data_IF_746060949123
#
_entry.id   IF_746060949123
#
_cell.length_a   1.000
_cell.length_b   1.000
_cell.length_c   1.000
_cell.angle_alpha   90.00
_cell.angle_beta   90.00
_cell.angle_gamma   90.00
#
_symmetry.space_group_name_H-M   'P 1'
#
loop_
_entity.id
_entity.type
_entity.pdbx_description
1 polymer ?
#
# COMPACT_ATOMS: atom_id res chain seq x y z
N UNK A 1 -34.55 -2.10 -8.56
CA UNK A 1 -34.76 -1.07 -9.71
C UNK A 1 -35.06 -2.02 -10.66
N UNK A 2 -36.37 -0.90 -11.07
CA UNK A 2 -37.68 -1.45 -12.31
C UNK A 2 -37.15 -1.92 -13.56
N UNK A 3 -37.32 -2.70 -14.12
CA UNK A 3 -37.15 -3.00 -15.24
C UNK A 3 -37.81 -2.22 -16.16
N UNK A 4 -38.16 -0.91 -16.33
CA UNK A 4 -38.17 0.13 -16.92
C UNK A 4 -37.39 1.03 -16.92
N UNK A 5 -36.32 1.13 -15.70
CA UNK A 5 -34.96 1.93 -15.81
C UNK A 5 -33.83 1.31 -16.14
N UNK A 6 -33.51 -0.36 -15.86
CA UNK A 6 -32.68 -1.35 -16.80
C UNK A 6 -32.69 -0.84 -17.87
N UNK A 7 -34.38 -1.23 -18.80
CA UNK A 7 -34.21 -1.00 -20.20
C UNK A 7 -33.82 0.95 -20.37
N UNK A 8 -34.03 1.99 -19.57
CA UNK A 8 -33.38 2.92 -19.75
C UNK A 8 -31.82 2.83 -19.89
N UNK A 9 -31.30 2.29 -18.83
CA UNK A 9 -29.84 2.27 -18.74
C UNK A 9 -29.29 1.74 -20.46
N UNK A 10 -29.43 0.63 -20.83
CA UNK A 10 -29.18 -0.12 -21.52
C UNK A 10 -29.29 0.75 -22.56
N UNK A 11 -30.30 1.33 -23.03
CA UNK A 11 -30.78 2.23 -24.71
C UNK A 11 -29.21 2.98 -24.21
N UNK A 12 -29.28 3.67 -23.18
CA UNK A 12 -28.06 4.79 -22.80
C UNK A 12 -26.41 4.33 -23.49
N UNK A 13 -26.33 3.01 -22.66
CA UNK A 13 -25.05 2.18 -23.06
C UNK A 13 -25.01 1.91 -24.56
N UNK A 14 -26.00 1.81 -24.91
CA UNK A 14 -26.16 1.02 -26.76
C UNK A 14 -25.83 2.55 -27.63
N UNK A 15 -26.46 3.58 -27.73
CA UNK A 15 -26.24 4.71 -27.95
C UNK A 15 -25.00 5.36 -27.69
N UNK A 16 -24.25 5.26 -26.50
CA UNK A 16 -22.97 5.46 -26.54
C UNK A 16 -22.25 4.84 -26.54
N UNK A 17 -21.99 3.47 -27.04
CA UNK A 17 -21.29 2.22 -27.78
C UNK A 17 -21.45 2.86 -29.21
N UNK A 18 -22.60 2.89 -29.72
CA UNK A 18 -22.17 3.60 -31.33
C UNK A 18 -22.18 4.64 -31.65
N UNK A 19 -22.26 5.67 -30.56
CA UNK A 19 -22.32 7.50 -31.11
C UNK A 19 -20.92 7.68 -30.49
N UNK A 20 -20.44 7.13 -29.27
CA UNK A 20 -19.48 7.48 -28.34
C UNK A 20 -19.61 9.03 -27.70
N UNK A 21 -20.66 9.55 -27.92
CA UNK A 21 -20.77 10.90 -27.09
C UNK A 21 -21.25 10.68 -26.32
N UNK A 22 -20.21 11.41 -25.05
CA UNK A 22 -20.34 11.51 -24.15
C UNK A 22 -21.21 11.68 -23.18
N UNK A 23 -22.40 12.57 -23.77
CA UNK A 23 -23.60 13.06 -23.27
C UNK A 23 -24.75 11.54 -22.90
N UNK A 24 -24.63 10.99 -23.42
CA UNK A 24 -25.05 9.60 -23.53
C UNK A 24 -24.60 8.59 -22.10
N UNK A 25 -22.90 8.93 -22.28
CA UNK A 25 -22.57 8.13 -21.17
C UNK A 25 -22.52 8.99 -19.68
N UNK A 26 -22.71 10.25 -19.76
CA UNK A 26 -22.87 10.92 -19.09
C UNK A 26 -24.54 10.45 -17.78
N UNK A 27 -25.31 10.68 -18.70
CA UNK A 27 -26.27 10.35 -18.40
C UNK A 27 -26.81 9.05 -17.63
N UNK A 28 -26.22 7.96 -18.17
CA UNK A 28 -26.35 6.47 -17.87
C UNK A 28 -25.22 6.61 -16.45
N UNK A 29 -24.22 7.31 -16.24
CA UNK A 29 -23.06 7.49 -15.29
C UNK A 29 -24.19 7.59 -14.20
N UNK A 30 -24.71 8.91 -14.54
CA UNK A 30 -25.78 9.84 -13.10
C UNK A 30 -27.46 8.61 -12.75
N UNK A 31 -27.57 7.83 -13.72
CA UNK A 31 -28.56 6.86 -13.62
C UNK A 31 -28.06 5.34 -12.88
N UNK A 32 -26.65 4.87 -12.99
CA UNK A 32 -26.18 3.77 -12.34
C UNK A 32 -25.63 4.17 -10.64
N UNK A 33 -24.67 5.79 -10.68
CA UNK A 33 -24.30 6.25 -9.70
C UNK A 33 -24.50 5.62 -8.34
N UNK A 34 -26.10 5.86 -7.76
CA UNK A 34 -26.44 5.77 -6.66
C UNK A 34 -26.32 4.25 -6.43
N UNK A 35 -26.21 2.79 -7.45
CA UNK A 35 -25.77 1.44 -7.03
C UNK A 35 -24.57 1.16 -7.37
N UNK A 36 -23.83 2.23 -7.49
CA UNK A 36 -22.22 2.27 -7.64
C UNK A 36 -22.16 2.55 -5.92
N UNK A 37 -22.51 3.72 -5.53
CA UNK A 37 -22.19 4.48 -4.34
C UNK A 37 -22.76 3.39 -3.31
N UNK A 38 -23.84 2.36 -3.44
CA UNK A 38 -24.62 1.47 -2.27
C UNK A 38 -23.77 0.93 -2.36
N UNK A 39 -23.18 0.20 -3.47
CA UNK A 39 -21.97 -1.29 -3.44
C UNK A 39 -20.72 -0.81 -3.02
N UNK A 40 -20.14 0.27 -3.26
CA UNK A 40 -19.33 0.84 -2.56
C UNK A 40 -19.45 1.03 -1.13
N UNK A 41 -20.38 1.67 -0.52
CA UNK A 41 -20.55 1.44 0.67
C UNK A 41 -20.40 0.32 1.35
N UNK A 42 -21.67 -0.62 0.78
CA UNK A 42 -21.25 -2.22 1.74
C UNK A 42 -19.91 -2.53 1.67
N UNK A 43 -19.04 -2.70 0.67
CA UNK A 43 -18.32 -3.38 0.57
C UNK A 43 -17.09 -2.76 1.73
N UNK A 44 -17.16 -0.79 1.24
CA UNK A 44 -16.01 -0.36 2.45
C UNK A 44 -16.39 -1.10 3.76
N UNK A 45 -17.88 -0.99 4.08
CA UNK A 45 -18.11 -1.61 5.46
C UNK A 45 -17.55 -3.20 5.72
N UNK A 46 -18.15 -3.85 4.68
CA UNK A 46 -17.36 -5.42 4.68
C UNK A 46 -15.83 -5.38 4.92
N UNK A 47 -15.16 -4.48 4.30
CA UNK A 47 -13.63 -4.92 4.36
C UNK A 47 -12.73 -3.87 4.81
N UNK A 48 -12.92 -2.68 5.62
CA UNK A 48 -12.61 -1.43 6.24
C UNK A 48 -11.66 -1.01 5.30
N UNK A 49 -12.10 -1.00 4.46
CA UNK A 49 -11.70 0.53 2.92
C UNK A 49 -12.47 1.34 2.77
N UNK A 50 -11.97 2.70 2.07
CA UNK A 50 -12.38 3.78 2.01
C UNK A 50 -13.52 3.15 0.86
N UNK A 51 -14.92 3.97 0.75
CA UNK A 51 -15.83 3.52 -0.30
C UNK A 51 -15.27 4.35 -1.37
N UNK A 52 -14.71 5.50 -1.50
CA UNK A 52 -14.36 5.82 -2.72
C UNK A 52 -13.34 5.60 -3.67
N UNK A 53 -12.21 4.25 -2.85
CA UNK A 53 -11.45 3.31 -3.94
C UNK A 53 -12.30 2.22 -4.38
N UNK A 54 -13.31 1.76 -4.14
CA UNK A 54 -14.03 1.40 -4.68
C UNK A 54 -15.51 1.64 -5.82
N UNK A 55 -16.08 3.14 -5.69
CA UNK A 55 -16.27 4.04 -6.22
C UNK A 55 -15.66 4.50 -7.36
N UNK A 56 -14.23 4.62 -7.33
CA UNK A 56 -13.58 4.74 -8.51
C UNK A 56 -13.46 3.49 -9.54
N UNK A 57 -13.22 2.64 -9.51
CA UNK A 57 -12.98 1.25 -9.61
C UNK A 57 -14.34 0.69 -10.50
N UNK A 58 -15.80 1.12 -10.10
CA UNK A 58 -17.19 0.75 -10.18
C UNK A 58 -17.02 1.61 -11.09
N UNK A 59 -16.66 3.01 -10.76
CA UNK A 59 -17.25 4.05 -12.16
C UNK A 59 -16.22 4.22 -13.95
N UNK A 60 -15.07 3.30 -13.45
CA UNK A 60 -14.29 3.24 -14.44
C UNK A 60 -14.65 1.87 -15.45
N UNK A 61 -14.89 1.03 -14.61
CA UNK A 61 -15.57 -0.49 -15.35
C UNK A 61 -17.43 -0.15 -15.75
N UNK A 62 -17.68 0.98 -15.37
CA UNK A 62 -18.73 0.95 -15.82
C UNK A 62 -18.51 1.85 -17.18
N UNK A 63 -17.77 2.40 -17.22
CA UNK A 63 -17.10 3.29 -18.60
C UNK A 63 -16.89 2.13 -19.48
N UNK A 64 -15.70 0.84 -19.12
CA UNK A 64 -15.50 -0.09 -19.96
C UNK A 64 -16.83 -0.54 -19.99
N UNK A 65 -17.89 -1.33 -19.33
CA UNK A 65 -18.87 -2.16 -19.58
C UNK A 65 -19.75 -1.50 -20.68
N UNK A 66 -19.71 0.19 -21.03
CA UNK A 66 -20.59 0.73 -21.47
C UNK A 66 -19.83 0.90 -23.15
N UNK A 67 -18.40 1.00 -22.93
CA UNK A 67 -17.77 1.31 -24.21
C UNK A 67 -18.41 0.74 -25.30
N UNK A 68 -18.17 -1.03 -25.48
CA UNK A 68 -18.08 -2.21 -26.34
C UNK A 68 -19.58 -2.40 -25.85
N UNK A 69 -20.75 -2.30 -25.34
CA UNK A 69 -22.15 -2.83 -24.92
C UNK A 69 -22.91 -2.86 -26.35
N UNK A 70 -23.13 -3.91 -26.40
CA UNK A 70 -24.04 -5.18 -27.79
C UNK A 70 -25.59 -4.93 -27.34
N UNK A 71 -26.22 -4.97 -26.19
CA UNK A 71 -26.80 -5.61 -26.03
C UNK A 71 -27.58 -6.66 -25.87
N UNK A 72 -26.53 -7.79 -26.18
CA UNK A 72 -26.86 -8.77 -25.36
C UNK A 72 -27.27 -9.63 -23.98
N UNK A 73 -26.15 -8.45 -23.43
CA UNK A 73 -27.13 -9.01 -21.34
C UNK A 73 -27.13 -7.20 -20.83
N UNK A 74 -28.17 -7.27 -20.08
CA UNK A 74 -28.47 -5.90 -19.48
C UNK A 74 -26.85 -5.49 -18.91
N UNK A 75 -26.59 -4.25 -18.88
CA UNK A 75 -25.54 -3.23 -18.95
C UNK A 75 -25.53 -3.39 -17.03
N UNK A 76 -26.18 -3.36 -15.95
CA UNK A 76 -26.14 -3.92 -14.76
C UNK A 76 -25.39 -5.12 -14.80
N UNK A 77 -25.85 -6.29 -15.29
CA UNK A 77 -25.24 -7.58 -15.41
C UNK A 77 -23.68 -7.69 -15.95
N UNK A 78 -23.34 -6.73 -16.77
CA UNK A 78 -22.13 -6.56 -17.72
C UNK A 78 -21.20 -6.00 -16.68
N UNK A 79 -21.66 -4.36 -16.15
CA UNK A 79 -21.03 -3.89 -15.25
C UNK A 79 -20.79 -4.99 -13.92
N UNK A 80 -21.54 -5.51 -13.01
CA UNK A 80 -21.17 -6.84 -12.40
C UNK A 80 -20.27 -7.72 -12.89
N UNK A 81 -19.58 -8.48 -13.52
CA UNK A 81 -19.01 -8.71 -14.24
C UNK A 81 -17.62 -8.34 -14.51
N UNK A 82 -17.73 -7.16 -14.60
CA UNK A 82 -16.18 -6.37 -14.75
C UNK A 82 -15.76 -6.16 -13.56
N UNK A 83 -16.25 -5.12 -12.79
CA UNK A 83 -16.46 -4.55 -11.58
C UNK A 83 -16.08 -5.81 -10.43
N UNK A 84 -16.14 -7.20 -10.61
CA UNK A 84 -15.74 -7.90 -9.43
C UNK A 84 -14.50 -8.47 -9.25
N UNK A 85 -14.25 -9.14 -10.59
CA UNK A 85 -12.30 -9.52 -10.79
C UNK A 85 -11.65 -7.65 -10.55
N UNK A 86 -12.19 -6.71 -10.92
CA UNK A 86 -11.07 -5.17 -10.19
C UNK A 86 -11.70 -5.09 -9.22
N UNK A 87 -12.70 -5.19 -8.31
CA UNK A 87 -12.79 -4.54 -6.59
C UNK A 87 -11.96 -6.00 -6.31
N UNK A 88 -11.92 -6.96 -6.53
CA UNK A 88 -10.99 -8.15 -5.89
C UNK A 88 -9.26 -7.72 -5.99
N UNK A 89 -9.16 -7.19 -6.81
CA UNK A 89 -7.94 -6.31 -6.62
C UNK A 89 -7.72 -5.17 -6.06
N UNK A 90 -8.67 -4.68 -5.92
CA UNK A 90 -8.64 -3.14 -4.47
C UNK A 90 -8.51 -4.02 -3.27
N UNK A 91 -9.20 -4.68 -3.05
CA UNK A 91 -9.20 -5.86 -1.71
C UNK A 91 -7.65 -6.58 -1.31
N UNK A 92 -7.69 -7.23 -2.53
CA UNK A 92 -6.14 -7.70 -2.73
C UNK A 92 -5.10 -6.52 -2.56
N UNK A 93 -4.87 -5.24 -3.25
CA UNK A 93 -4.26 -4.16 -2.89
C UNK A 93 -4.20 -4.39 -1.27
N UNK A 94 -5.03 -3.70 -1.04
CA UNK A 94 -5.45 -2.81 0.17
C UNK A 94 -4.79 -4.03 1.32
N UNK A 95 -5.35 -5.58 1.24
CA UNK A 95 -4.51 -6.28 2.03
C UNK A 95 -3.07 -6.77 2.05
N UNK A 96 -2.48 -6.64 0.78
CA UNK A 96 -1.64 -6.98 0.38
C UNK A 96 -0.20 -5.79 0.48
N UNK A 97 -1.23 -4.35 0.99
CA UNK A 97 -0.27 -3.36 1.63
C UNK A 97 0.07 -3.55 2.71
N UNK A 98 -0.16 -3.97 3.74
CA UNK A 98 0.27 -4.25 4.81
C UNK A 98 0.18 -5.58 5.76
N UNK A 99 1.39 -5.81 6.50
CA UNK A 99 2.08 -6.83 7.41
C UNK A 99 1.50 -5.99 8.75
N UNK A 100 0.78 -4.41 8.88
CA UNK A 100 0.21 -3.82 9.73
C UNK A 100 -1.35 -2.86 9.54
N UNK A 101 -1.75 -3.22 9.73
CA UNK A 101 -3.33 -2.12 8.90
C UNK A 101 -3.15 -0.98 9.35
N UNK A 102 -3.38 0.13 8.42
CA UNK A 102 -3.97 1.54 8.11
C UNK A 102 -5.59 1.16 8.88
N UNK A 103 -5.47 1.65 10.26
CA UNK A 103 -6.65 1.64 10.05
C UNK A 103 -6.61 3.57 10.20
N UNK A 104 -7.63 4.21 9.06
CA UNK A 104 -7.76 5.54 9.35
C UNK A 104 -7.93 6.12 10.29
N UNK A 105 -6.86 6.70 11.63
CA UNK A 105 -7.20 7.26 12.43
C UNK A 105 -7.60 8.74 12.22
N UNK A 106 -8.41 9.87 12.96
CA UNK A 106 -8.55 10.96 12.51
C UNK A 106 -7.29 11.81 13.45
N UNK A 107 -6.93 12.58 13.23
CA UNK A 107 -5.44 12.79 13.46
C UNK A 107 -6.11 14.11 14.63
N UNK A 108 -7.66 14.20 14.87
CA UNK A 108 -8.26 15.52 15.28
C UNK A 108 -8.97 14.50 16.89
N UNK A 109 -8.83 13.29 17.02
CA UNK A 109 -9.38 12.13 17.87
C UNK A 109 -8.51 12.70 19.39
N UNK A 110 -9.25 12.94 20.27
CA UNK A 110 -8.53 12.79 21.32
C UNK A 110 -8.03 11.24 22.15
N UNK A 111 -6.58 11.73 22.28
CA UNK A 111 -6.01 10.20 22.56
C UNK A 111 -5.73 10.42 23.99
N UNK A 112 -6.14 11.23 24.60
CA UNK A 112 -5.70 11.37 26.49
C UNK A 112 -6.53 11.99 26.87
N UNK A 113 -7.08 12.31 28.67
CA UNK A 113 -7.88 12.56 28.94
C UNK A 113 -7.97 14.14 29.21
N UNK A 114 -6.29 14.70 28.72
CA UNK A 114 -5.89 16.14 28.46
C UNK A 114 -6.27 16.84 27.44
N UNK A 115 -6.47 16.14 26.29
CA UNK A 115 -7.08 16.51 25.31
C UNK A 115 -6.12 16.55 24.21
N UNK A 116 -4.51 16.15 24.21
CA UNK A 116 -3.59 15.83 23.41
C UNK A 116 -4.51 15.10 21.85
N UNK A 117 -4.01 15.42 20.89
CA UNK A 117 -4.43 14.62 19.69
C UNK A 117 -3.66 14.23 18.98
N UNK A 118 -3.75 12.98 17.80
CA UNK A 118 -3.18 12.02 17.09
C UNK A 118 -1.89 13.75 16.44
N UNK A 119 -2.25 14.26 15.54
CA UNK A 119 -1.77 15.39 15.35
C UNK A 119 -0.36 16.10 15.73
N UNK A 120 -0.68 16.10 17.12
CA UNK A 120 0.39 16.52 18.01
C UNK A 120 1.75 15.46 18.40
N UNK A 121 0.95 14.32 17.83
CA UNK A 121 1.95 13.38 17.98
C UNK A 121 2.93 13.07 16.94
N UNK A 122 2.28 13.67 15.81
CA UNK A 122 2.79 13.65 14.01
C UNK A 122 4.33 14.62 14.30
N UNK A 123 4.96 14.24 13.66
CA UNK A 123 6.57 14.08 13.54
C UNK A 123 6.16 15.58 12.24
N UNK A 124 7.31 16.90 13.21
CA UNK A 124 7.02 17.90 12.43
C UNK A 124 7.94 17.75 10.94
N UNK A 125 7.97 18.67 10.02
CA UNK A 125 8.50 18.83 8.99
C UNK A 125 10.22 18.67 8.95
N UNK A 126 10.61 19.27 10.01
CA UNK A 126 12.08 19.43 10.64
C UNK A 126 12.71 18.21 11.08
N UNK A 127 11.91 17.38 11.70
CA UNK A 127 12.38 16.14 11.77
C UNK A 127 12.90 15.00 10.45
N UNK A 128 12.31 16.08 9.53
CA UNK A 128 12.79 14.70 7.91
C UNK A 128 14.46 15.46 7.80
N UNK A 129 14.51 16.39 8.01
CA UNK A 129 16.02 17.25 7.87
C UNK A 129 16.88 16.58 8.78
N UNK A 130 16.27 16.19 10.08
CA UNK A 130 17.04 15.55 10.97
C UNK A 130 17.27 14.12 10.65
N UNK A 131 16.23 13.57 10.12
CA UNK A 131 16.39 11.95 9.63
C UNK A 131 17.17 11.52 8.72
N UNK A 132 17.29 12.85 7.67
CA UNK A 132 18.29 13.08 6.86
C UNK A 132 19.78 12.65 6.90
N UNK A 133 20.24 13.75 8.30
CA UNK A 133 20.66 14.16 9.26
C UNK A 133 21.94 12.79 9.56
N UNK A 134 21.04 11.85 10.91
CA UNK A 134 20.99 10.56 10.98
C UNK A 134 21.35 9.83 10.56
N UNK A 135 20.60 9.66 9.22
CA UNK A 135 21.11 8.71 8.04
C UNK A 135 22.26 9.05 7.45
N UNK A 136 23.08 9.93 7.04
CA UNK A 136 23.92 10.64 6.65
C UNK A 136 25.26 10.07 7.79
N UNK A 137 24.82 10.41 8.83
CA UNK A 137 26.03 9.96 10.39
C UNK A 137 25.75 8.81 10.63
N UNK A 138 24.91 7.98 9.92
CA UNK A 138 24.68 6.37 10.47
C UNK A 138 25.85 5.59 9.33
N UNK A 139 25.55 6.35 8.44
CA UNK A 139 26.28 5.76 7.03
C UNK A 139 27.62 6.14 7.27
N UNK A 140 28.23 6.96 7.59
CA UNK A 140 29.50 7.89 7.73
C UNK A 140 30.72 7.05 9.05
N UNK A 141 29.64 6.20 9.97
CA UNK A 141 29.81 5.45 10.75
C UNK A 141 30.09 4.05 10.64
N UNK A 142 29.22 3.31 9.65
CA UNK A 142 29.18 2.01 9.04
C UNK A 142 30.41 2.07 8.18
N UNK A 143 30.67 2.84 7.25
CA UNK A 143 31.76 3.40 6.21
C UNK A 143 32.99 3.08 7.14
N UNK A 144 33.13 4.12 8.24
CA UNK A 144 34.63 4.31 8.58
C UNK A 144 34.74 2.86 9.76
N UNK A 145 33.84 2.53 10.35
CA UNK A 145 33.99 0.63 10.38
C UNK A 145 34.21 0.01 9.88
N UNK A 146 34.01 0.04 8.73
CA UNK A 146 34.10 -0.84 7.40
C UNK A 146 35.28 -0.94 6.71
N UNK A 147 35.94 0.36 6.73
CA UNK A 147 37.41 0.44 6.24
C UNK A 147 38.44 0.24 7.65
N UNK A 148 37.84 0.13 8.97
CA UNK A 148 38.77 -0.43 9.96
C UNK A 148 39.13 -1.90 9.78
N UNK A 149 37.63 -2.52 9.48
CA UNK A 149 37.00 -3.94 10.11
C UNK A 149 36.35 -4.33 8.93
N UNK A 150 36.98 -4.50 8.12
CA UNK A 150 36.57 -4.82 6.37
C UNK A 150 35.10 -5.86 6.57
N UNK A 151 35.46 -7.09 6.97
CA UNK A 151 34.69 -8.47 7.34
C UNK A 151 33.86 -8.03 8.31
N UNK A 152 33.93 -7.33 9.91
CA UNK A 152 32.83 -6.78 10.64
C UNK A 152 32.16 -5.95 9.90
N UNK A 153 32.67 -5.25 9.52
CA UNK A 153 31.65 -3.77 8.93
C UNK A 153 30.94 -4.40 7.74
N UNK A 154 31.29 -5.78 7.17
CA UNK A 154 30.23 -6.02 6.06
C UNK A 154 28.92 -6.84 6.90
N UNK A 155 29.38 -7.53 8.15
CA UNK A 155 28.32 -8.10 8.42
C UNK A 155 26.95 -6.76 9.66
N UNK A 156 27.72 -5.89 9.96
CA UNK A 156 27.11 -4.42 10.64
C UNK A 156 26.30 -4.17 9.54
N UNK A 157 27.23 -3.69 8.18
CA UNK A 157 25.91 -3.63 7.24
C UNK A 157 25.03 -4.03 6.98
N UNK A 158 24.79 -5.20 6.35
CA UNK A 158 23.53 -6.10 6.26
C UNK A 158 23.05 -6.28 7.98
N UNK A 159 23.56 -6.16 8.85
CA UNK A 159 22.36 -6.04 10.06
C UNK A 159 21.51 -4.62 9.68
N UNK A 160 22.42 -3.70 9.57
CA UNK A 160 21.58 -2.61 9.46
C UNK A 160 20.44 -2.22 8.52
N UNK A 161 20.76 -3.21 7.25
CA UNK A 161 19.72 -3.31 6.05
C UNK A 161 18.67 -4.11 6.35
N UNK A 162 18.45 -4.74 8.01
CA UNK A 162 17.74 -5.86 7.84
C UNK A 162 17.89 -7.38 7.23
N UNK A 163 19.15 -7.73 6.78
CA UNK A 163 18.93 -8.92 5.94
C UNK A 163 19.05 -9.85 6.85
N UNK A 164 18.94 -11.43 6.36
CA UNK A 164 18.03 -12.13 7.34
C UNK A 164 20.00 -12.90 7.56
N UNK A 165 20.09 -13.99 8.12
CA UNK A 165 20.85 -14.48 9.07
C UNK A 165 21.53 -15.80 8.09
N UNK A 166 20.69 -16.16 7.07
CA UNK A 166 20.81 -16.47 6.16
C UNK A 166 21.76 -16.11 4.84
N UNK A 167 21.49 -15.12 4.80
CA UNK A 167 22.12 -13.86 3.29
C UNK A 167 23.40 -13.59 4.16
N UNK A 168 23.73 -13.06 5.55
CA UNK A 168 25.06 -13.16 6.14
C UNK A 168 25.51 -14.40 6.04
N UNK A 169 25.22 -15.13 6.52
CA UNK A 169 25.72 -17.02 6.50
C UNK A 169 26.37 -17.33 4.93
N UNK A 170 25.78 -16.43 3.97
CA UNK A 170 25.99 -17.01 2.51
C UNK A 170 26.60 -16.28 2.08
N UNK A 171 26.08 -14.60 2.28
CA UNK A 171 27.32 -13.30 1.64
C UNK A 171 29.09 -13.34 2.04
N UNK A 172 29.03 -13.59 3.84
CA UNK A 172 29.87 -12.96 4.78
C UNK A 172 30.76 -14.54 5.11
N UNK A 173 30.32 -15.84 5.03
CA UNK A 173 31.18 -17.36 5.96
C UNK A 173 30.85 -17.52 5.02
N UNK A 174 30.38 -17.42 3.81
CA UNK A 174 30.74 -18.57 2.58
C UNK A 174 29.73 -19.67 2.72
N UNK A 175 28.69 -20.04 3.81
CA UNK A 175 27.40 -20.95 4.30
C UNK A 175 26.52 -21.27 3.74
N UNK A 176 25.34 -22.17 3.76
CA UNK A 176 24.22 -22.25 3.48
C UNK A 176 23.22 -22.13 4.48
N UNK A 177 23.86 -22.44 5.72
CA UNK A 177 23.30 -22.52 6.98
C UNK A 177 23.79 -21.52 7.69
N UNK A 178 23.18 -20.76 8.74
CA UNK A 178 23.34 -20.26 9.76
C UNK A 178 23.71 -20.88 10.97
N UNK A 179 25.20 -21.62 11.28
CA UNK A 179 25.28 -22.02 11.83
C UNK A 179 26.33 -21.43 13.60
N UNK A 180 26.41 -22.64 14.29
CA UNK A 180 27.35 -21.77 15.82
C UNK A 180 28.84 -20.75 14.97
N UNK A 181 29.26 -21.35 14.44
CA UNK A 181 30.30 -20.35 13.97
C UNK A 181 30.05 -18.81 13.16
N UNK A 182 28.78 -19.21 12.44
CA UNK A 182 28.53 -17.44 12.32
C UNK A 182 27.65 -17.10 13.33
N UNK A 183 26.90 -17.16 14.46
CA UNK A 183 26.48 -16.99 15.50
C UNK A 183 27.87 -16.16 16.13
N UNK A 184 28.86 -16.86 16.36
CA UNK A 184 29.64 -16.52 16.97
C UNK A 184 30.63 -15.13 16.26
N UNK A 185 30.85 -15.30 15.03
CA UNK A 185 31.43 -14.11 14.43
C UNK A 185 30.45 -13.01 14.31
N UNK A 186 29.15 -12.81 14.28
CA UNK A 186 28.18 -11.93 14.28
C UNK A 186 28.16 -11.24 15.86
N UNK A 187 28.32 -12.42 16.70
CA UNK A 187 28.46 -11.33 18.05
C UNK A 187 29.86 -11.00 18.00
N UNK A 188 30.62 -11.08 17.73
CA UNK A 188 32.00 -10.72 17.63
C UNK A 188 31.87 -9.51 17.13
N UNK A 189 31.51 -9.15 16.00
CA UNK A 189 30.96 -8.19 15.34
C UNK A 189 30.29 -6.89 16.14
N UNK A 190 29.42 -7.33 16.83
CA UNK A 190 28.56 -6.54 17.73
C UNK A 190 29.82 -5.86 18.76
N UNK A 191 30.08 -6.50 19.32
CA UNK A 191 31.40 -6.36 20.01
C UNK A 191 32.14 -5.63 19.73
N UNK A 192 33.03 -5.83 18.37
CA UNK A 192 34.01 -4.72 18.14
C UNK A 192 33.06 -3.61 17.49
N UNK A 193 32.17 -3.61 17.14
CA UNK A 193 31.59 -2.51 16.38
C UNK A 193 31.18 -1.43 17.80
N UNK A 194 30.32 -2.23 18.69
CA UNK A 194 30.60 -0.66 20.02
C UNK A 194 31.35 -0.71 20.87
N UNK A 195 32.90 -1.10 20.49
CA UNK A 195 34.27 -0.55 21.01
C UNK A 195 34.46 0.23 20.11
N UNK A 196 33.98 0.23 18.62
CA UNK A 196 34.22 1.65 17.57
C UNK A 196 33.55 2.72 17.70
N UNK A 197 32.39 2.63 18.26
CA UNK A 197 31.42 3.04 18.64
C UNK A 197 31.59 4.34 19.95
N UNK A 198 32.07 3.58 21.04
CA UNK A 198 32.89 4.01 22.36
C UNK A 198 33.94 5.15 22.03
N UNK A 199 34.25 4.83 20.60
CA UNK A 199 35.78 5.48 20.69
C UNK A 199 35.93 6.72 19.71
N UNK A 200 34.21 6.53 18.95
CA UNK A 200 34.25 7.96 17.74
C UNK A 200 32.92 8.54 18.28
N UNK A 201 32.03 8.15 19.18
CA UNK A 201 31.55 9.04 19.95
C UNK A 201 32.44 9.55 21.37
#
# INVERSE_FOLDING_TARGET
MGETELNQMDKFALAYAQSEKESYFSTLYEKVKPTIQKEAKERSLRYQIPASDFESVFSQELWRAARDFNGESHIMQRLSSFAKPKAASVVRYHYAKKRTPNRLVSLDKPVDAEGNTLKNALVSPSQFENDLIDELEIKKILEGFTKTHEHYGQIIKMLYHDCTFEEIASTVFGTSEYDARCRKGVQRAKECFKAYLQRVS
#
